data_IF_628276761705
#
_entry.id   IF_628276761705
#
_cell.length_a   1.000
_cell.length_b   1.000
_cell.length_c   1.000
_cell.angle_alpha   90.00
_cell.angle_beta   90.00
_cell.angle_gamma   90.00
#
_symmetry.space_group_name_H-M   'P 1'
#
loop_
_entity.id
_entity.type
_entity.pdbx_description
1 polymer ?
#
# COMPACT_ATOMS: atom_id res chain seq x y z
N UNK A 1 24.74 9.83 37.38
CA UNK A 1 23.85 9.08 36.71
C UNK A 1 23.51 7.98 37.17
N UNK A 2 22.38 7.93 37.15
CA UNK A 2 21.59 6.18 37.28
C UNK A 2 21.54 5.44 36.34
N UNK A 3 22.44 4.40 35.73
CA UNK A 3 22.52 3.80 35.03
C UNK A 3 21.20 2.74 34.29
N UNK A 4 20.54 2.76 33.46
CA UNK A 4 19.42 2.73 32.76
C UNK A 4 19.46 1.00 32.87
N UNK A 5 18.09 0.55 33.35
CA UNK A 5 18.40 -1.30 33.06
C UNK A 5 18.56 -1.54 31.47
N UNK A 6 19.19 -2.84 31.26
CA UNK A 6 19.53 -2.76 29.81
C UNK A 6 17.87 -3.67 29.19
N UNK A 7 17.43 -3.79 30.05
CA UNK A 7 15.98 -4.27 29.24
C UNK A 7 15.13 -2.63 29.16
N UNK A 8 15.30 -1.79 29.73
CA UNK A 8 14.56 -0.51 29.23
C UNK A 8 15.17 -0.09 27.90
N UNK A 9 16.40 -0.09 27.66
CA UNK A 9 16.97 0.61 26.77
C UNK A 9 16.88 -0.16 25.46
N UNK A 10 16.60 -1.56 25.69
CA UNK A 10 16.35 -2.17 24.60
C UNK A 10 14.88 -2.69 23.94
N UNK A 11 14.14 -2.72 24.90
CA UNK A 11 12.86 -1.92 24.56
C UNK A 11 12.48 -0.59 24.37
N UNK A 12 12.69 0.31 24.26
CA UNK A 12 12.91 2.13 23.64
C UNK A 12 13.70 1.89 22.16
N UNK A 13 14.78 1.46 22.03
CA UNK A 13 15.00 1.50 21.02
C UNK A 13 14.17 0.56 19.64
N UNK A 14 14.14 -0.51 20.06
CA UNK A 14 12.64 -1.83 19.44
C UNK A 14 11.70 -0.80 18.97
N UNK A 15 10.75 -0.12 20.21
CA UNK A 15 9.88 0.99 20.28
C UNK A 15 10.29 1.87 19.04
N UNK A 16 11.36 2.47 19.42
CA UNK A 16 11.59 3.45 18.10
C UNK A 16 12.15 3.28 16.73
N UNK A 17 12.60 1.55 16.59
CA UNK A 17 12.14 1.31 15.11
C UNK A 17 11.44 1.17 14.76
N UNK A 18 10.27 0.39 15.73
CA UNK A 18 8.70 0.11 14.80
C UNK A 18 8.35 1.28 14.36
N UNK A 19 8.23 2.20 15.53
CA UNK A 19 7.44 3.77 15.30
C UNK A 19 7.98 4.22 13.84
N UNK A 20 9.25 4.05 13.39
CA UNK A 20 9.91 4.99 12.65
C UNK A 20 9.61 3.72 11.43
N UNK A 21 9.44 2.29 11.04
CA UNK A 21 9.13 1.74 10.46
C UNK A 21 7.71 2.19 9.71
N UNK A 22 6.68 1.95 11.23
CA UNK A 22 5.19 2.17 10.43
C UNK A 22 4.49 3.33 9.74
N UNK A 23 5.72 4.78 10.82
CA UNK A 23 5.27 6.03 10.07
C UNK A 23 5.96 5.86 8.73
N UNK A 24 7.20 5.92 8.59
CA UNK A 24 7.87 5.43 7.25
C UNK A 24 7.28 4.79 6.31
N UNK A 25 6.59 3.70 6.30
CA UNK A 25 5.90 3.05 5.23
C UNK A 25 4.04 3.54 4.99
N UNK A 26 3.75 3.75 5.89
CA UNK A 26 2.72 4.37 5.87
C UNK A 26 3.03 5.86 5.27
N UNK A 27 3.62 6.60 5.38
CA UNK A 27 3.86 8.11 4.96
C UNK A 27 4.01 7.93 3.73
N UNK A 28 4.83 7.14 3.04
CA UNK A 28 5.36 6.65 1.78
C UNK A 28 4.33 6.24 0.36
N UNK A 29 3.13 5.98 1.08
CA UNK A 29 2.04 5.66 0.35
C UNK A 29 1.31 6.50 0.02
N UNK A 30 1.22 7.68 1.26
CA UNK A 30 0.13 8.56 0.97
C UNK A 30 1.14 9.93 0.01
N UNK A 31 2.89 9.77 0.20
CA UNK A 31 3.44 10.62 -0.44
C UNK A 31 3.02 10.38 -2.27
N UNK A 32 3.03 8.64 -2.72
CA UNK A 32 2.90 8.33 -3.94
C UNK A 32 1.34 8.20 -4.25
N UNK A 33 0.76 8.41 -4.85
CA UNK A 33 -1.05 7.89 -3.87
C UNK A 33 -1.56 7.07 -5.31
N UNK A 34 -1.21 7.54 -6.62
CA UNK A 34 -1.13 7.57 -7.83
C UNK A 34 -0.97 5.67 -7.76
N UNK A 35 0.83 5.84 -7.82
CA UNK A 35 1.89 4.94 -7.71
C UNK A 35 0.79 3.48 -6.82
N UNK A 36 0.45 4.17 -5.65
CA UNK A 36 -0.14 2.71 -4.59
C UNK A 36 -1.51 2.41 -5.00
N UNK A 37 -2.13 3.41 -5.97
CA UNK A 37 -3.88 2.91 -6.71
C UNK A 37 -3.47 1.84 -7.40
N UNK A 38 -2.75 2.21 -8.39
CA UNK A 38 -2.02 1.22 -9.67
C UNK A 38 -1.86 -0.04 -8.90
N UNK A 39 -0.72 0.10 -8.13
CA UNK A 39 -0.39 -1.16 -7.65
C UNK A 39 -1.33 -1.99 -6.37
N UNK A 40 -2.37 -1.76 -5.73
CA UNK A 40 -3.33 -2.21 -5.62
C UNK A 40 -4.29 -2.90 -6.67
N UNK A 41 -4.51 -2.27 -7.84
CA UNK A 41 -5.58 -2.78 -8.68
C UNK A 41 -4.59 -3.82 -9.22
N UNK A 42 -3.33 -3.72 -9.60
CA UNK A 42 -2.73 -5.18 -10.21
C UNK A 42 -2.75 -5.91 -9.46
N UNK A 43 -2.94 -6.19 -7.68
CA UNK A 43 -2.60 -7.23 -6.96
C UNK A 43 -3.86 -8.46 -7.55
N UNK A 44 -3.60 -9.24 -7.68
CA UNK A 44 -4.42 -10.57 -7.83
C UNK A 44 -5.96 -10.99 -7.35
N UNK A 45 -5.71 -10.72 -5.82
CA UNK A 45 -6.82 -11.42 -5.03
C UNK A 45 -7.60 -9.73 -4.53
N UNK A 46 -6.80 -9.14 -4.45
CA UNK A 46 -7.49 -7.30 -3.72
C UNK A 46 -7.74 -6.16 -4.16
N UNK A 47 -7.61 -6.96 -5.58
CA UNK A 47 -8.40 -5.49 -6.92
C UNK A 47 -9.33 -5.40 -6.75
N UNK A 48 -10.17 -5.92 -6.38
CA UNK A 48 -11.51 -5.35 -6.22
C UNK A 48 -11.55 -4.86 -4.94
N UNK A 49 -11.09 -4.77 -3.64
CA UNK A 49 -10.93 -4.02 -2.88
C UNK A 49 -9.92 -2.21 -2.31
N UNK A 50 -9.88 -2.56 -3.85
CA UNK A 50 -8.17 -1.32 -4.03
C UNK A 50 -8.73 -0.29 -3.85
N UNK A 51 -9.93 0.11 -3.73
CA UNK A 51 -10.57 1.65 -3.22
C UNK A 51 -11.15 1.57 -2.05
N UNK A 52 -10.62 1.07 -1.10
CA UNK A 52 -10.87 -0.04 -0.16
C UNK A 52 -9.54 1.16 0.65
N UNK A 53 -8.54 -0.31 0.47
CA UNK A 53 -7.76 -0.50 0.90
C UNK A 53 -6.15 0.96 0.47
N UNK A 54 -6.75 1.50 -0.62
CA UNK A 54 -6.14 2.93 -0.65
C UNK A 54 -5.97 3.31 0.52
N UNK A 55 -7.29 4.06 0.74
CA UNK A 55 -7.27 4.91 2.38
C UNK A 55 -7.02 3.95 3.23
N UNK A 56 -7.32 2.48 3.71
CA UNK A 56 -6.99 1.93 5.10
C UNK A 56 -5.70 1.41 5.79
N UNK A 57 -4.86 1.19 4.25
CA UNK A 57 -3.30 0.78 4.39
C UNK A 57 -3.03 2.16 5.50
N UNK A 58 -2.77 2.40 4.08
CA UNK A 58 -1.59 4.16 5.31
C UNK A 58 -2.06 4.76 6.36
N UNK A 59 -3.32 4.31 6.23
CA UNK A 59 -3.75 4.98 7.76
C UNK A 59 -3.77 3.97 9.03
N UNK A 60 -3.75 2.40 8.71
CA UNK A 60 -3.72 1.54 10.05
C UNK A 60 -1.81 1.59 10.34
N UNK A 61 -1.06 2.32 8.87
CA UNK A 61 0.09 1.81 9.47
C UNK A 61 0.80 2.58 10.19
N UNK A 62 0.44 4.16 9.67
CA UNK A 62 0.34 5.59 10.67
C UNK A 62 -0.14 5.39 11.64
N UNK A 63 -1.58 4.66 11.89
CA UNK A 63 -1.87 4.34 13.30
C UNK A 63 -1.10 4.01 14.55
N UNK A 64 -0.61 2.52 13.60
CA UNK A 64 0.25 2.04 14.94
C UNK A 64 1.01 2.36 14.95
N UNK A 65 1.96 3.26 14.47
CA UNK A 65 3.35 4.10 14.50
C UNK A 65 2.55 5.14 15.65
N UNK A 66 1.45 5.81 15.95
CA UNK A 66 1.11 6.86 16.92
C UNK A 66 0.63 5.71 17.98
N UNK A 67 -0.08 4.91 18.13
CA UNK A 67 -0.49 3.65 19.29
C UNK A 67 0.68 3.40 19.51
N UNK A 68 2.16 3.29 19.11
CA UNK A 68 3.32 2.99 19.86
C UNK A 68 3.76 4.51 20.36
N UNK A 69 3.44 5.10 19.32
CA UNK A 69 4.44 6.76 19.99
C UNK A 69 4.11 7.27 21.36
N UNK A 70 2.46 6.89 21.72
CA UNK A 70 1.80 7.37 22.97
C UNK A 70 2.83 6.72 24.40
N UNK A 71 2.38 7.61 25.09
CA UNK A 71 3.54 7.61 26.40
C UNK A 71 2.96 6.43 27.49
N UNK A 72 1.67 6.24 27.30
CA UNK A 72 0.49 4.72 27.95
C UNK A 72 1.07 3.39 27.75
N UNK A 73 1.59 2.80 28.54
CA UNK A 73 1.73 1.54 28.05
C UNK A 73 0.69 0.45 27.57
N UNK A 74 -0.70 1.02 28.38
CA UNK A 74 -1.61 0.23 27.40
C UNK A 74 -2.01 0.43 26.59
N UNK A 75 -2.17 1.56 25.90
CA UNK A 75 -1.59 1.53 24.25
C UNK A 75 -0.61 1.44 23.76
N UNK A 76 0.59 1.48 23.94
CA UNK A 76 1.37 0.80 23.59
C UNK A 76 1.28 -0.87 23.11
N UNK A 77 0.82 -1.65 24.14
CA UNK A 77 0.02 -2.74 23.81
C UNK A 77 -0.56 -2.80 22.59
N UNK A 78 -1.88 -2.31 22.43
CA UNK A 78 -2.55 -1.85 21.23
C UNK A 78 -1.66 -1.57 19.81
N UNK A 79 -0.62 -0.71 20.18
CA UNK A 79 0.17 -0.89 18.93
C UNK A 79 0.82 -2.21 18.65
N UNK A 80 1.16 -2.78 19.65
CA UNK A 80 2.07 -4.00 19.63
C UNK A 80 1.70 -4.96 18.65
N UNK A 81 -0.04 -5.41 19.40
CA UNK A 81 -0.53 -5.71 19.22
C UNK A 81 -1.18 -5.73 17.28
N UNK A 82 -1.68 -4.89 17.66
CA UNK A 82 -1.43 -4.41 15.74
C UNK A 82 -0.35 -4.35 14.90
N UNK A 83 0.41 -4.18 15.20
CA UNK A 83 1.68 -4.62 14.63
C UNK A 83 1.74 -5.97 14.12
N UNK A 84 1.62 -7.02 14.86
CA UNK A 84 1.82 -8.27 14.50
C UNK A 84 0.62 -9.24 13.81
N UNK A 85 -0.55 -8.42 14.14
CA UNK A 85 -1.57 -8.52 13.30
C UNK A 85 -1.70 -8.38 11.67
N UNK A 86 -1.58 -6.61 11.90
CA UNK A 86 -0.85 -6.76 10.26
C UNK A 86 0.22 -7.13 8.94
N UNK A 87 1.50 -7.30 9.87
CA UNK A 87 2.66 -8.06 9.84
C UNK A 87 2.61 -9.40 9.12
N UNK A 88 1.77 -9.57 9.96
CA UNK A 88 0.99 -11.35 9.70
C UNK A 88 0.37 -11.54 8.84
N UNK A 89 -0.62 -10.25 8.42
CA UNK A 89 -1.51 -10.42 7.27
C UNK A 89 -0.56 -10.47 5.92
N UNK A 90 0.52 -9.15 5.74
CA UNK A 90 1.04 -9.75 4.86
C UNK A 90 2.11 -10.18 4.51
N UNK A 91 2.19 -10.86 5.27
CA UNK A 91 3.24 -12.11 5.51
C UNK A 91 2.39 -13.62 4.96
N UNK A 92 1.56 -13.62 5.08
CA UNK A 92 0.72 -14.33 4.66
C UNK A 92 0.44 -14.12 3.07
N UNK A 93 0.07 -13.09 2.72
CA UNK A 93 -0.38 -12.48 1.50
C UNK A 93 1.11 -13.00 0.58
N UNK A 94 2.23 -12.39 0.97
CA UNK A 94 3.52 -12.75 0.22
C UNK A 94 3.90 -13.88 0.23
N UNK A 95 3.59 -14.82 1.47
CA UNK A 95 3.60 -16.18 1.19
C UNK A 95 3.35 -17.38 0.49
N UNK A 96 1.79 -16.89 0.10
CA UNK A 96 0.58 -17.42 -0.99
C UNK A 96 1.59 -16.84 -2.31
N UNK A 97 2.27 -15.92 -2.99
CA UNK A 97 2.83 -15.95 -3.51
C UNK A 97 4.37 -16.17 -4.17
N UNK A 98 5.33 -16.68 -2.77
CA UNK A 98 6.14 -16.84 -2.60
C UNK A 98 5.51 -19.14 -3.31
N UNK A 99 4.69 -19.42 -2.25
CA UNK A 99 4.16 -20.42 -2.99
C UNK A 99 3.65 -20.66 -4.70
N UNK A 100 3.48 -20.11 -5.31
CA UNK A 100 3.26 -19.90 -6.73
C UNK A 100 1.71 -19.97 -7.10
N UNK A 101 1.14 -20.19 -6.05
CA UNK A 101 -0.79 -19.87 -5.71
C UNK A 101 -1.08 -18.95 -6.41
N UNK A 102 -0.34 -17.64 -7.25
CA UNK A 102 -1.29 -16.76 -7.56
C UNK A 102 -0.59 -17.14 -9.48
N UNK A 103 -1.44 -17.20 -10.24
CA UNK A 103 -0.80 -17.25 -11.79
C UNK A 103 -0.07 -16.18 -12.32
N UNK A 104 0.10 -15.19 -11.89
CA UNK A 104 1.20 -14.17 -12.19
C UNK A 104 1.39 -13.26 -10.57
N UNK A 105 2.50 -12.99 -10.62
CA UNK A 105 3.39 -11.81 -9.28
C UNK A 105 3.29 -10.51 -10.03
N UNK A 106 2.63 -9.85 -9.53
CA UNK A 106 2.42 -8.52 -9.26
C UNK A 106 3.58 -7.70 -9.33
N UNK A 107 3.67 -6.52 -10.48
CA UNK A 107 4.86 -5.52 -10.11
C UNK A 107 4.96 -4.49 -8.92
N UNK A 108 5.73 -4.75 -7.85
CA UNK A 108 6.34 -4.11 -6.78
C UNK A 108 6.83 -2.66 -7.31
N UNK A 109 5.59 -1.68 -7.90
CA UNK A 109 6.36 -0.89 -8.50
C UNK A 109 6.23 0.42 -7.55
N UNK A 110 5.27 0.22 -6.55
CA UNK A 110 4.78 1.01 -5.41
C UNK A 110 5.67 1.29 -3.95
N UNK A 111 6.41 0.68 -3.51
CA UNK A 111 6.65 0.67 -2.48
C UNK A 111 8.51 0.80 -2.78
N UNK A 112 9.18 1.82 -1.89
CA UNK A 112 10.44 1.63 -1.66
C UNK A 112 11.18 0.38 -1.51
N UNK A 113 11.22 -0.66 -1.25
CA UNK A 113 11.33 -2.42 -1.49
C UNK A 113 11.24 -2.53 -3.22
N UNK A 114 10.66 -1.84 -4.11
CA UNK A 114 10.74 -2.39 -5.33
C UNK A 114 11.63 -3.25 -6.19
N UNK A 115 12.97 -3.29 -5.96
CA UNK A 115 14.07 -3.77 -6.29
C UNK A 115 14.05 -5.02 -5.32
N UNK A 116 13.04 -5.43 -4.11
CA UNK A 116 13.58 -6.84 -3.54
C UNK A 116 12.84 -8.09 -4.02
N UNK A 117 13.39 -9.57 -4.16
CA UNK A 117 12.18 -10.19 -4.46
C UNK A 117 11.39 -10.65 -3.32
N UNK A 118 10.47 -11.13 -4.11
CA UNK A 118 9.11 -12.09 -2.90
C UNK A 118 9.87 -12.50 -1.57
N UNK A 119 10.99 -13.65 -1.94
CA UNK A 119 11.64 -14.39 -0.52
C UNK A 119 12.21 -13.00 0.36
N UNK A 120 12.63 -12.49 -0.22
CA UNK A 120 13.33 -11.51 0.64
C UNK A 120 12.35 -10.37 1.28
N UNK A 121 11.37 -9.98 0.62
CA UNK A 121 10.37 -9.32 1.75
C UNK A 121 9.78 -10.11 2.70
N UNK A 122 9.28 -11.27 2.26
CA UNK A 122 8.85 -12.21 3.14
C UNK A 122 9.93 -12.47 4.34
N UNK A 123 11.24 -12.37 4.23
CA UNK A 123 12.62 -12.42 5.31
C UNK A 123 12.17 -10.81 6.27
N UNK A 124 11.93 -10.09 5.61
CA UNK A 124 11.56 -8.16 6.11
C UNK A 124 10.86 -8.35 7.11
N UNK A 125 9.33 -9.17 6.55
CA UNK A 125 8.25 -9.18 7.25
C UNK A 125 8.65 -10.07 8.76
N UNK A 126 8.92 -11.23 8.82
CA UNK A 126 9.55 -12.13 9.33
C UNK A 126 10.42 -11.21 10.25
N UNK A 127 11.44 -11.01 10.26
CA UNK A 127 12.00 -10.10 11.15
C UNK A 127 11.21 -8.97 12.06
N UNK A 128 10.50 -7.57 11.08
CA UNK A 128 9.43 -6.89 11.88
C UNK A 128 8.66 -7.57 12.56
N UNK A 129 7.86 -9.10 12.46
CA UNK A 129 7.65 -10.16 13.28
C UNK A 129 8.07 -10.29 14.41
N UNK A 130 9.16 -10.52 14.13
CA UNK A 130 9.93 -10.94 15.44
C UNK A 130 10.09 -9.56 16.46
N UNK A 131 10.30 -8.55 15.71
CA UNK A 131 10.30 -7.58 17.12
C UNK A 131 9.22 -7.11 17.28
N UNK A 132 8.10 -6.83 16.36
CA UNK A 132 6.79 -6.88 17.06
C UNK A 132 6.67 -7.28 18.42
N UNK A 133 6.72 -8.93 18.60
CA UNK A 133 6.60 -10.14 19.35
C UNK A 133 7.48 -10.02 20.59
N UNK A 134 8.80 -9.02 20.24
CA UNK A 134 9.57 -9.19 21.37
C UNK A 134 9.59 -8.16 22.35
N UNK A 135 8.83 -6.86 21.18
CA UNK A 135 8.54 -5.85 21.76
C UNK A 135 7.02 -5.59 22.94
N UNK A 136 5.91 -6.54 22.09
CA UNK A 136 4.95 -7.23 22.82
C UNK A 136 5.08 -7.89 24.02
N UNK A 137 6.23 -8.98 24.30
CA UNK A 137 6.93 -9.44 25.57
C UNK A 137 7.25 -8.81 26.53
N UNK A 138 7.68 -7.65 25.99
CA UNK A 138 8.61 -7.05 27.37
C UNK A 138 7.57 -5.61 27.36
N UNK A 139 6.63 -5.30 26.60
CA UNK A 139 5.43 -4.15 27.43
C UNK A 139 4.48 -5.62 28.23
N UNK A 140 4.11 -6.35 28.25
CA UNK A 140 3.47 -7.22 28.56
C UNK A 140 3.67 -7.10 30.20
N UNK A 141 5.30 -8.13 30.34
CA UNK A 141 5.85 -8.25 32.01
C UNK A 141 5.56 -6.97 32.39
N UNK A 142 6.03 -5.53 31.77
CA UNK A 142 5.94 -3.98 32.53
C UNK A 142 4.47 -3.77 32.82
N UNK A 143 3.27 -4.32 31.99
CA UNK A 143 2.32 -4.11 32.52
C UNK A 143 1.61 -5.53 33.29
N UNK A 144 1.97 -6.14 33.96
CA UNK A 144 1.92 -7.54 34.62
C UNK A 144 2.47 -6.67 36.16
N UNK A 145 3.79 -6.55 35.83
CA UNK A 145 4.01 -5.47 37.13
C UNK A 145 3.24 -4.46 37.86
N UNK A 146 3.13 -3.76 37.08
CA UNK A 146 2.17 -2.16 37.18
C UNK A 146 0.79 -2.94 37.60
N UNK A 147 -0.18 -4.14 37.44
CA UNK A 147 -1.29 -4.12 37.61
C UNK A 147 -0.99 -5.27 38.46
N UNK A 148 -0.20 -5.75 38.94
CA UNK A 148 -0.12 -6.05 40.58
C UNK A 148 -0.25 -5.56 41.59
N UNK A 149 0.32 -4.24 41.52
CA UNK A 149 0.19 -3.27 42.37
C UNK A 149 -1.24 -2.47 42.36
N UNK A 150 -2.06 -3.02 41.30
CA UNK A 150 -3.25 -2.51 40.85
C UNK A 150 -4.28 -3.41 40.55
N UNK A 151 -4.86 -4.09 41.30
CA UNK A 151 -6.17 -5.12 41.20
C UNK A 151 -7.23 -3.95 41.22
N UNK A 152 -7.40 -4.03 39.51
CA UNK A 152 -8.55 -4.04 38.43
C UNK A 152 -9.07 -4.27 37.58
N UNK A 153 -10.06 -5.07 37.33
CA UNK A 153 -10.05 -6.12 36.24
C UNK A 153 -11.21 -5.29 35.18
N UNK A 154 -11.37 -5.36 34.43
CA UNK A 154 -12.54 -5.28 33.40
C UNK A 154 -12.18 -5.15 31.79
N UNK A 155 -12.43 -6.53 31.13
CA UNK A 155 -12.23 -6.55 29.71
C UNK A 155 -12.57 -5.78 28.51
N UNK A 156 -11.49 -5.28 27.65
CA UNK A 156 -11.88 -4.07 26.34
C UNK A 156 -12.40 -5.43 25.67
N UNK A 157 -13.15 -6.63 25.50
CA UNK A 157 -13.79 -6.67 25.04
C UNK A 157 -15.03 -6.18 24.79
N UNK A 158 -15.57 -5.26 24.40
CA UNK A 158 -16.42 -4.06 24.47
C UNK A 158 -15.80 -3.10 23.63
N UNK A 159 -14.54 -2.84 23.12
CA UNK A 159 -14.01 -1.60 22.13
C UNK A 159 -13.79 -2.16 21.04
N UNK A 160 -13.48 -3.51 20.72
CA UNK A 160 -13.62 -4.42 19.24
C UNK A 160 -14.93 -4.46 18.94
N UNK A 161 -15.81 -4.34 19.25
CA UNK A 161 -16.96 -4.10 18.88
C UNK A 161 -18.05 -3.10 18.31
N UNK A 162 -17.21 -1.99 19.08
CA UNK A 162 -17.93 -0.47 18.53
C UNK A 162 -17.37 -0.01 17.10
N UNK A 163 -15.98 -0.90 16.55
CA UNK A 163 -15.51 -0.39 15.18
C UNK A 163 -15.88 -1.45 13.99
N UNK A 164 -16.72 -2.44 14.44
CA UNK A 164 -17.17 -3.29 12.77
C UNK A 164 -18.41 -3.32 12.65
N UNK A 165 -19.23 -2.72 14.16
CA UNK A 165 -20.65 -2.06 13.84
C UNK A 165 -20.86 -1.53 12.16
N UNK A 166 -20.32 -0.20 12.14
CA UNK A 166 -20.84 0.74 10.40
C UNK A 166 -20.32 0.30 9.23
N UNK A 167 -18.79 -0.92 9.39
CA UNK A 167 -18.49 -1.88 8.23
C UNK A 167 -19.64 -2.48 7.77
N UNK A 168 -20.51 -2.88 8.65
CA UNK A 168 -21.70 -4.02 7.99
C UNK A 168 -22.53 -3.51 7.86
N UNK A 169 -22.65 -2.31 8.52
CA UNK A 169 -24.29 -1.10 8.01
C UNK A 169 -24.12 -0.37 6.38
N UNK A 170 -22.64 -0.36 6.43
CA UNK A 170 -22.47 0.55 4.52
C UNK A 170 -22.60 -0.70 3.39
N UNK A 171 -22.36 -2.06 3.79
CA UNK A 171 -21.92 -3.24 3.19
C UNK A 171 -23.38 -3.66 2.62
N UNK A 172 -24.80 -3.29 3.20
CA UNK A 172 -26.05 -3.52 2.63
C UNK A 172 -26.68 -2.67 1.83
N UNK A 173 -26.22 -1.36 2.06
CA UNK A 173 -26.80 -0.04 1.10
C UNK A 173 -26.06 -0.04 -0.28
N UNK A 174 -25.12 -0.80 -0.98
CA UNK A 174 -24.55 -1.10 -2.16
C UNK A 174 -26.10 -1.44 -3.27
N UNK A 175 -26.41 -0.65 -3.85
CA UNK A 175 -27.35 -1.14 -4.69
C UNK A 175 -26.59 -1.78 -6.42
N UNK A 176 -26.87 -2.72 -6.06
CA UNK A 176 -26.09 -3.79 -7.39
C UNK A 176 -26.73 -3.26 -8.65
N UNK A 177 -25.83 -2.55 -9.26
CA UNK A 177 -25.95 -1.91 -10.36
C UNK A 177 -25.19 -3.36 -11.82
N UNK A 178 -26.38 -3.83 -11.89
CA UNK A 178 -25.81 -4.58 -13.11
C UNK A 178 -25.52 -3.74 -14.02
N UNK A 179 -23.94 -3.66 -14.61
CA UNK A 179 -23.73 -3.48 -15.69
C UNK A 179 -24.07 -3.98 -16.74
N UNK A 180 -25.20 -3.27 -17.63
CA UNK A 180 -25.46 -3.86 -19.38
C UNK A 180 -24.33 -3.13 -19.64
N UNK A 181 -23.65 -4.16 -20.39
CA UNK A 181 -22.80 -4.06 -21.38
C UNK A 181 -22.95 -3.33 -22.00
N UNK A 182 -23.15 -2.04 -22.22
CA UNK A 182 -23.94 -1.45 -23.57
C UNK A 182 -22.68 -0.71 -23.91
N UNK A 183 -21.80 -1.30 -25.13
CA UNK A 183 -20.59 -0.75 -25.72
C UNK A 183 -21.63 0.46 -26.50
N UNK A 184 -21.03 1.81 -26.28
CA UNK A 184 -21.63 2.46 -27.24
C UNK A 184 -20.16 2.84 -28.17
N UNK A 185 -20.05 1.76 -29.32
CA UNK A 185 -19.08 2.16 -30.07
C UNK A 185 -19.21 4.30 -30.58
N UNK A 186 -17.76 4.58 -30.51
CA UNK A 186 -17.74 6.12 -30.56
C UNK A 186 -17.78 5.92 -32.79
N UNK A 187 -19.31 7.05 -32.95
CA UNK A 187 -19.13 7.06 -34.12
C UNK A 187 -17.81 7.24 -34.99
N UNK A 188 -16.93 7.58 -34.34
CA UNK A 188 -15.24 7.49 -34.88
C UNK A 188 -14.76 6.12 -36.10
N UNK A 189 -15.80 5.15 -35.98
CA UNK A 189 -15.61 4.38 -36.99
C UNK A 189 -15.86 4.26 -38.33
N UNK A 190 -16.93 5.13 -38.88
CA UNK A 190 -17.67 5.42 -39.58
C UNK A 190 -16.49 6.60 -40.91
N UNK A 191 -15.86 6.88 -40.10
CA UNK A 191 -14.98 8.39 -40.91
C UNK A 191 -14.26 7.27 -41.85
N UNK A 192 -14.34 6.92 -42.78
CA UNK A 192 -13.54 6.19 -44.03
C UNK A 192 -12.37 7.67 -44.24
N UNK A 193 -10.77 7.64 -44.31
CA UNK A 193 -10.37 8.93 -44.69
C UNK A 193 -10.36 8.94 -46.29
N UNK A 194 -10.77 10.01 -46.58
CA UNK A 194 -10.32 10.68 -48.32
C UNK A 194 -8.94 10.54 -48.16
N UNK A 195 -8.68 9.40 -49.41
CA UNK A 195 -7.47 9.72 -49.80
C UNK A 195 -6.98 10.78 -50.41
N UNK A 196 -6.38 11.71 -49.79
CA UNK A 196 -5.47 12.78 -50.20
C UNK A 196 -4.35 12.58 -51.00
N UNK A 197 -4.07 12.29 -52.59
CA UNK A 197 -3.20 11.72 -53.37
C UNK A 197 -2.15 12.58 -53.21
N UNK A 198 -1.33 13.41 -52.14
CA UNK A 198 -0.50 14.40 -51.66
C UNK A 198 0.73 13.50 -50.96
N UNK A 199 1.65 12.70 -51.78
CA UNK A 199 2.48 11.90 -51.46
C UNK A 199 3.44 13.27 -49.82
N UNK A 200 3.45 12.22 -49.11
CA UNK A 200 4.12 12.55 -47.98
C UNK A 200 4.97 11.15 -47.46
N UNK A 201 6.29 10.89 -47.21
CA UNK A 201 6.83 9.91 -46.41
C UNK A 201 6.47 9.10 -44.99
N UNK A 202 6.84 7.45 -45.47
CA UNK A 202 6.43 6.62 -44.79
C UNK A 202 6.10 6.98 -43.47
N UNK A 203 7.14 7.72 -42.46
CA UNK A 203 7.04 7.88 -41.46
C UNK A 203 6.34 8.50 -40.76
N UNK A 204 5.18 9.47 -41.34
CA UNK A 204 4.05 10.04 -40.59
C UNK A 204 2.93 9.46 -40.58
N UNK A 205 2.68 7.91 -41.44
CA UNK A 205 1.66 7.30 -40.67
C UNK A 205 1.99 6.29 -39.61
N UNK A 206 2.84 6.32 -38.87
CA UNK A 206 3.05 5.77 -38.10
C UNK A 206 3.02 6.35 -36.61
N UNK A 207 3.07 7.91 -36.77
CA UNK A 207 3.00 8.97 -36.07
C UNK A 207 1.28 8.55 -35.67
N UNK A 208 0.78 9.12 -36.72
CA UNK A 208 -0.65 9.30 -36.91
C UNK A 208 -1.68 8.38 -36.22
N UNK A 209 -1.42 6.98 -36.15
CA UNK A 209 -1.20 6.02 -35.76
C UNK A 209 -1.61 5.90 -33.89
N UNK A 210 -0.40 6.53 -33.32
CA UNK A 210 -0.19 6.47 -32.32
C UNK A 210 -1.02 8.08 -31.33
N UNK A 211 -1.45 8.97 -32.32
CA UNK A 211 -2.03 10.32 -31.38
C UNK A 211 -3.30 10.54 -31.27
N UNK A 212 -4.15 9.03 -31.88
CA UNK A 212 -5.60 8.90 -31.74
C UNK A 212 -6.39 8.74 -30.47
N UNK A 213 -4.87 7.91 -29.61
CA UNK A 213 -5.49 7.37 -28.04
C UNK A 213 -5.33 8.14 -26.99
N UNK A 214 -4.37 9.66 -27.03
CA UNK A 214 -3.92 10.40 -26.12
C UNK A 214 -4.74 11.33 -25.90
N UNK A 215 -6.30 12.03 -26.32
CA UNK A 215 -6.73 13.15 -26.21
C UNK A 215 -6.80 13.80 -24.84
N UNK A 216 -7.34 12.88 -24.13
CA UNK A 216 -7.52 13.38 -22.74
C UNK A 216 -6.88 13.44 -21.35
N UNK A 217 -5.71 13.13 -21.92
CA UNK A 217 -4.04 13.44 -20.98
C UNK A 217 -3.98 14.82 -21.43
N UNK A 218 -3.50 15.33 -22.53
CA UNK A 218 -3.04 16.57 -22.96
C UNK A 218 -2.97 17.83 -21.93
N UNK A 219 -3.89 18.56 -20.99
CA UNK A 219 -4.55 19.18 -20.49
C UNK A 219 -3.30 19.40 -19.40
N UNK A 220 -2.41 18.19 -18.97
CA UNK A 220 -1.56 18.52 -17.77
C UNK A 220 0.25 18.44 -18.51
N UNK A 221 0.35 17.98 -19.68
CA UNK A 221 1.54 17.74 -20.32
C UNK A 221 2.41 18.85 -20.81
N UNK A 222 1.48 20.03 -21.09
CA UNK A 222 2.24 21.16 -21.78
C UNK A 222 2.89 22.25 -21.20
N UNK A 223 3.64 21.98 -20.21
CA UNK A 223 3.77 23.91 -19.39
C UNK A 223 5.76 23.21 -19.31
N UNK A 224 6.32 21.97 -19.40
CA UNK A 224 7.76 22.50 -18.45
C UNK A 224 8.30 21.17 -19.88
N UNK A 225 7.82 21.36 -20.92
CA UNK A 225 9.24 20.43 -22.04
C UNK A 225 10.43 21.68 -22.42
N UNK A 226 10.86 22.05 -21.49
CA UNK A 226 12.15 22.19 -21.45
C UNK A 226 13.58 22.12 -20.39
N UNK A 227 13.58 20.54 -20.54
CA UNK A 227 15.14 20.23 -19.73
C UNK A 227 14.93 18.57 -20.06
N UNK A 228 14.84 17.99 -20.97
CA UNK A 228 15.17 16.60 -21.66
C UNK A 228 16.74 17.03 -22.36
N UNK A 229 17.70 16.52 -21.41
CA UNK A 229 18.83 16.04 -21.51
C UNK A 229 19.91 16.28 -20.06
N UNK A 230 20.20 15.24 -19.60
CA UNK A 230 20.94 14.15 -18.41
C UNK A 230 19.95 13.93 -17.21
N UNK A 231 20.02 12.91 -17.01
CA UNK A 231 19.15 12.16 -16.31
C UNK A 231 18.25 11.03 -16.09
N UNK A 232 18.59 10.23 -16.94
CA UNK A 232 18.56 8.52 -17.14
C UNK A 232 18.38 8.19 -15.84
N UNK A 233 17.42 8.66 -15.12
CA UNK A 233 17.27 7.56 -13.59
C UNK A 233 16.07 6.85 -13.86
N UNK A 234 16.87 5.42 -14.21
CA UNK A 234 16.34 3.93 -13.88
C UNK A 234 15.59 3.97 -12.74
N UNK A 235 15.36 5.24 -11.76
CA UNK A 235 14.46 4.28 -10.61
C UNK A 235 12.81 4.40 -10.54
N UNK A 236 12.74 4.95 -11.64
CA UNK A 236 11.23 5.27 -11.53
C UNK A 236 10.45 4.46 -13.41
N UNK A 237 11.20 3.07 -13.30
CA UNK A 237 10.48 2.27 -14.05
C UNK A 237 8.69 1.57 -13.26
N UNK A 238 8.08 2.70 -13.25
CA UNK A 238 6.80 2.54 -12.99
C UNK A 238 5.84 2.82 -14.38
N UNK A 239 6.38 2.94 -15.49
CA UNK A 239 5.69 3.66 -16.43
C UNK A 239 4.31 3.28 -16.80
N UNK A 240 3.22 4.31 -15.56
CA UNK A 240 1.87 4.46 -16.05
C UNK A 240 1.08 4.45 -17.70
N UNK A 241 1.91 3.54 -18.78
CA UNK A 241 1.82 3.94 -20.14
C UNK A 241 1.10 2.27 -20.37
N UNK A 242 2.06 1.39 -19.49
CA UNK A 242 1.37 0.15 -19.82
C UNK A 242 0.55 -0.56 -18.75
N UNK A 243 -0.74 -0.74 -19.14
CA UNK A 243 -1.74 -1.20 -18.37
C UNK A 243 -1.61 -2.43 -17.48
N UNK A 244 -0.45 -2.97 -18.05
CA UNK A 244 0.44 -4.19 -17.06
C UNK A 244 1.75 -3.97 -16.54
N UNK A 245 2.25 -3.45 -15.71
CA UNK A 245 3.65 -2.90 -15.47
C UNK A 245 4.48 -4.36 -15.53
N UNK A 246 4.95 -4.79 -16.63
CA UNK A 246 6.02 -5.84 -16.75
C UNK A 246 6.89 -5.81 -16.02
N UNK A 247 6.75 -6.97 -15.16
CA UNK A 247 7.93 -8.12 -14.44
C UNK A 247 7.82 -9.31 -14.53
#
# INVERSE_FOLDING_TARGET
MKAIPTNKTIYMILRAVMILFWVYVGIEKLWQPEAFKIALQQQPLISMYASVLFWLLPLSEVSIGLLLGFPTLRLQAWGWRASMLLITLFSIYIGLGVLNVYDRKPCMCASFLSNISWTKHLLVNSLILIFSLAGWLINRSRLDNLNKNITAAIPMALLVFSFLTPALVQYSSIPRVQSKYRWILPDSLYQIPAYDSVSRPIVGSLAYRYDRYTESYRHYLFTNSMQANSMTNQLLACSAERRVALC
#
